data_IF_957790524549
#
_entry.id   IF_957790524549
#
_cell.length_a   1.000
_cell.length_b   1.000
_cell.length_c   1.000
_cell.angle_alpha   90.00
_cell.angle_beta   90.00
_cell.angle_gamma   90.00
#
_symmetry.space_group_name_H-M   'P 1'
#
loop_
_entity.id
_entity.type
_entity.pdbx_description
1 polymer ?
#
# COMPACT_ATOMS: atom_id res chain seq x y z
N UNK A 1 -50.32 11.97 7.25
CA UNK A 1 -49.99 11.46 8.02
C UNK A 1 -49.95 10.10 7.28
N UNK A 2 -51.01 8.97 6.81
CA UNK A 2 -51.19 7.57 6.20
C UNK A 2 -50.72 7.89 5.55
N UNK A 3 -51.13 8.77 4.19
CA UNK A 3 -50.09 9.19 3.04
C UNK A 3 -49.33 9.74 3.00
N UNK A 4 -48.58 10.44 3.64
CA UNK A 4 -47.12 11.02 3.93
C UNK A 4 -46.35 9.45 4.38
N UNK A 5 -47.13 8.83 5.21
CA UNK A 5 -46.08 7.52 5.72
C UNK A 5 -45.78 6.55 4.33
N UNK A 6 -47.02 6.61 3.42
CA UNK A 6 -46.99 5.76 2.19
C UNK A 6 -46.10 6.07 1.04
N UNK A 7 -46.05 7.59 1.08
CA UNK A 7 -44.95 8.54 0.25
C UNK A 7 -43.49 8.01 0.49
N UNK A 8 -43.38 8.26 1.79
CA UNK A 8 -42.22 8.30 2.91
C UNK A 8 -41.87 6.35 2.50
N UNK A 9 -42.27 5.63 2.87
CA UNK A 9 -41.53 4.15 2.37
C UNK A 9 -41.45 3.76 1.15
N UNK A 10 -42.01 4.61 0.26
CA UNK A 10 -41.92 4.28 -1.46
C UNK A 10 -40.70 5.34 -1.68
N UNK A 11 -40.65 6.20 -1.08
CA UNK A 11 -39.15 7.39 -1.14
C UNK A 11 -38.04 6.44 -0.81
N UNK A 12 -37.65 5.80 0.55
CA UNK A 12 -36.75 5.60 1.13
C UNK A 12 -36.43 3.93 0.17
N UNK A 13 -38.04 3.24 -0.33
CA UNK A 13 -37.52 2.03 -1.04
C UNK A 13 -36.73 2.53 -2.08
N UNK A 14 -37.34 3.32 -3.04
CA UNK A 14 -36.26 3.73 -4.14
C UNK A 14 -34.77 4.47 -3.88
N UNK A 15 -34.67 5.00 -2.94
CA UNK A 15 -33.54 5.19 -2.07
C UNK A 15 -32.49 3.78 -1.35
N UNK A 16 -32.65 3.11 -1.21
CA UNK A 16 -31.92 2.14 -0.67
C UNK A 16 -31.96 1.24 -2.07
N UNK A 17 -32.67 1.04 -3.13
CA UNK A 17 -32.85 0.13 -4.10
C UNK A 17 -31.53 0.93 -5.34
N UNK A 18 -31.56 2.21 -5.39
CA UNK A 18 -30.59 3.03 -6.06
C UNK A 18 -28.94 2.75 -5.27
N UNK A 19 -29.05 2.96 -4.16
CA UNK A 19 -28.21 2.65 -2.97
C UNK A 19 -27.58 1.36 -3.25
N UNK A 20 -28.23 0.23 -3.82
CA UNK A 20 -27.73 -1.24 -3.70
C UNK A 20 -27.31 -1.30 -4.91
N UNK A 21 -27.81 -0.80 -6.01
CA UNK A 21 -27.19 -0.26 -7.64
C UNK A 21 -26.05 0.22 -7.95
N UNK A 22 -25.71 1.14 -6.71
CA UNK A 22 -24.01 1.69 -6.48
C UNK A 22 -23.59 0.71 -5.25
N UNK A 23 -23.90 0.09 -4.88
CA UNK A 23 -23.14 -0.87 -4.38
C UNK A 23 -22.49 -1.57 -5.18
N UNK A 24 -23.18 -2.72 -5.93
CA UNK A 24 -23.38 -3.63 -6.70
C UNK A 24 -22.01 -3.45 -7.78
N UNK A 25 -22.39 -1.98 -8.81
CA UNK A 25 -21.76 -1.31 -9.73
C UNK A 25 -20.27 -0.69 -9.46
N UNK A 26 -19.80 -0.44 -7.62
CA UNK A 26 -19.06 -0.21 -7.69
C UNK A 26 -18.40 0.07 -6.29
N UNK A 27 -19.05 -0.30 -5.44
CA UNK A 27 -18.08 -0.29 -4.34
C UNK A 27 -18.00 -1.98 -3.68
N UNK A 28 -18.34 -2.51 -4.35
CA UNK A 28 -18.26 -4.18 -4.46
C UNK A 28 -17.02 -4.72 -5.10
N UNK A 29 -17.10 -4.19 -6.17
CA UNK A 29 -15.62 -4.37 -7.13
C UNK A 29 -14.64 -3.91 -6.42
N UNK A 30 -14.51 -2.70 -5.95
CA UNK A 30 -13.34 -1.86 -5.13
C UNK A 30 -13.07 -2.78 -4.08
N UNK A 31 -13.76 -2.92 -3.20
CA UNK A 31 -13.73 -3.91 -2.37
C UNK A 31 -12.78 -5.32 -2.28
N UNK A 32 -12.90 -5.93 -3.34
CA UNK A 32 -12.30 -7.11 -4.00
C UNK A 32 -11.23 -6.66 -4.64
N UNK A 33 -11.37 -5.92 -5.13
CA UNK A 33 -9.70 -5.51 -5.72
C UNK A 33 -8.80 -5.01 -4.44
N UNK A 34 -9.44 -4.19 -3.13
CA UNK A 34 -8.20 -3.75 -2.49
C UNK A 34 -8.22 -4.97 -1.34
N UNK A 35 -9.10 -5.62 -1.44
CA UNK A 35 -8.67 -7.03 -0.93
C UNK A 35 -7.78 -7.94 -1.66
N UNK A 36 -7.60 -7.93 -2.80
CA UNK A 36 -6.34 -8.87 -3.10
C UNK A 36 -5.13 -8.02 -3.61
N UNK A 37 -5.33 -6.37 -3.28
CA UNK A 37 -3.97 -5.91 -2.89
C UNK A 37 -3.55 -5.87 -1.86
N UNK A 38 -4.70 -5.52 -0.96
CA UNK A 38 -3.79 -6.37 0.59
C UNK A 38 -3.11 -7.75 0.64
N UNK A 39 -3.78 -8.51 0.13
CA UNK A 39 -3.31 -9.86 0.38
C UNK A 39 -1.63 -10.37 -0.27
N UNK A 40 -1.53 -9.46 -1.75
CA UNK A 40 -0.55 -9.55 -2.34
C UNK A 40 0.52 -8.68 -1.76
N UNK A 41 0.24 -7.64 -1.01
CA UNK A 41 1.30 -6.76 -0.30
C UNK A 41 1.65 -7.60 1.03
N UNK A 42 0.83 -8.31 1.58
CA UNK A 42 0.61 -9.18 3.03
C UNK A 42 1.50 -9.80 2.80
N UNK A 43 1.47 -10.94 1.72
CA UNK A 43 2.24 -11.94 1.01
C UNK A 43 3.45 -11.85 0.91
N UNK A 44 3.61 -10.23 0.47
CA UNK A 44 5.09 -9.73 0.18
C UNK A 44 5.83 -9.68 1.40
N UNK A 45 5.15 -9.17 2.36
CA UNK A 45 5.71 -8.52 3.43
C UNK A 45 6.18 -10.39 4.38
N UNK A 46 5.41 -11.01 4.24
CA UNK A 46 5.59 -12.46 4.84
C UNK A 46 6.67 -13.09 4.06
N UNK A 47 7.34 -13.22 2.66
CA UNK A 47 8.10 -13.29 2.38
C UNK A 47 9.23 -12.58 2.50
N UNK A 48 9.46 -11.62 2.86
CA UNK A 48 10.75 -10.82 2.95
C UNK A 48 10.70 -11.09 4.80
N UNK A 49 10.13 -11.10 5.92
CA UNK A 49 10.01 -11.25 7.20
C UNK A 49 10.83 -12.69 7.26
N UNK A 50 9.99 -14.14 6.66
CA UNK A 50 10.57 -15.20 6.62
C UNK A 50 12.08 -15.40 6.18
N UNK A 51 12.80 -15.04 4.92
CA UNK A 51 14.14 -14.62 4.33
C UNK A 51 14.81 -14.33 5.58
N UNK A 52 14.19 -13.35 6.13
CA UNK A 52 15.17 -12.44 6.99
C UNK A 52 15.12 -13.56 8.74
N UNK A 53 14.20 -14.95 8.43
CA UNK A 53 14.41 -15.63 9.60
C UNK A 53 13.19 -15.23 10.96
N UNK A 54 12.74 -13.93 10.88
CA UNK A 54 11.97 -12.82 11.73
C UNK A 54 10.34 -13.80 11.63
N UNK A 55 10.04 -14.38 11.06
CA UNK A 55 8.67 -15.13 11.35
C UNK A 55 8.79 -17.01 11.26
N UNK A 56 8.39 -17.92 11.18
CA UNK A 56 8.75 -19.19 11.41
C UNK A 56 7.41 -19.46 10.45
N UNK A 57 7.26 -20.16 9.60
CA UNK A 57 6.71 -21.10 8.72
C UNK A 57 5.22 -22.39 8.98
N UNK A 58 4.51 -21.86 9.64
CA UNK A 58 3.31 -23.18 10.26
C UNK A 58 3.21 -24.44 9.40
N UNK A 59 4.04 -25.32 10.15
CA UNK A 59 3.87 -26.91 9.54
C UNK A 59 2.31 -26.97 8.99
N UNK A 60 1.55 -26.74 10.04
CA UNK A 60 0.17 -27.06 9.51
C UNK A 60 -0.56 -25.85 8.88
N UNK A 61 -0.08 -25.13 8.24
CA UNK A 61 -0.75 -23.90 7.31
C UNK A 61 -1.18 -24.47 6.20
N UNK A 62 -1.22 -25.52 5.41
CA UNK A 62 -1.75 -26.05 3.80
C UNK A 62 -2.69 -27.21 4.58
N UNK A 63 -2.70 -27.84 5.97
CA UNK A 63 -3.97 -28.60 6.03
C UNK A 63 -5.20 -27.92 6.79
N UNK A 64 -4.92 -26.26 6.98
CA UNK A 64 -6.39 -25.92 7.34
C UNK A 64 -7.53 -25.30 6.07
N UNK A 65 -8.35 -26.27 6.39
CA UNK A 65 -9.79 -25.78 5.61
C UNK A 65 -10.41 -24.56 6.17
N UNK A 66 -10.95 -23.67 5.33
CA UNK A 66 -11.81 -22.52 6.01
C UNK A 66 -13.11 -23.07 5.16
N UNK A 67 -14.62 -22.67 5.86
CA UNK A 67 -16.14 -22.56 5.42
C UNK A 67 -16.18 -21.11 5.62
N UNK A 68 -15.63 -20.54 6.70
CA UNK A 68 -15.47 -18.81 6.92
C UNK A 68 -14.65 -18.48 7.12
N UNK A 69 -14.65 -16.86 7.07
CA UNK A 69 -13.79 -16.12 7.52
C UNK A 69 -13.86 -15.70 8.94
N UNK A 70 -12.97 -15.54 9.75
CA UNK A 70 -13.21 -15.02 11.40
C UNK A 70 -12.07 -14.24 11.59
N UNK A 71 -11.98 -13.60 12.71
CA UNK A 71 -11.42 -12.86 13.54
C UNK A 71 -9.47 -13.56 13.91
N UNK A 72 -8.83 -12.85 13.91
CA UNK A 72 -7.48 -13.85 14.22
C UNK A 72 -7.03 -13.65 15.64
N UNK A 73 -6.77 -14.83 16.44
CA UNK A 73 -6.57 -14.18 17.96
C UNK A 73 -6.34 -13.33 18.59
N UNK A 74 -6.51 -13.16 19.37
CA UNK A 74 -5.33 -11.58 20.12
C UNK A 74 -5.32 -12.04 21.67
N UNK A 75 -5.20 -13.08 22.19
CA UNK A 75 -5.05 -13.76 23.33
C UNK A 75 -3.55 -13.15 23.75
N UNK A 76 -3.07 -13.43 24.66
CA UNK A 76 -1.77 -13.04 25.17
C UNK A 76 -1.01 -13.92 25.71
N UNK A 77 0.17 -14.04 25.45
CA UNK A 77 1.51 -15.40 25.10
C UNK A 77 2.59 -15.02 25.48
N UNK A 78 3.48 -15.97 26.21
CA UNK A 78 4.91 -15.50 26.98
C UNK A 78 5.58 -14.92 25.80
N UNK A 79 6.37 -14.04 26.50
CA UNK A 79 7.96 -13.41 25.73
C UNK A 79 8.55 -14.70 25.18
N UNK A 80 8.62 -16.00 25.62
CA UNK A 80 9.31 -17.13 24.84
C UNK A 80 8.87 -17.93 23.37
N UNK A 81 7.12 -17.73 23.69
CA UNK A 81 6.46 -18.16 22.41
C UNK A 81 6.25 -17.42 21.34
N UNK A 82 6.51 -16.10 21.66
CA UNK A 82 6.13 -14.64 20.76
C UNK A 82 6.16 -14.94 19.15
N UNK A 83 7.47 -15.22 18.94
CA UNK A 83 7.93 -15.45 17.37
C UNK A 83 6.61 -16.70 16.97
N UNK A 84 6.59 -17.70 17.55
CA UNK A 84 5.92 -18.82 16.85
C UNK A 84 4.40 -18.71 17.06
N UNK A 85 3.94 -17.51 17.87
CA UNK A 85 2.16 -17.37 18.07
C UNK A 85 1.91 -16.33 17.04
N UNK A 86 3.08 -15.32 16.71
CA UNK A 86 2.50 -14.75 15.80
C UNK A 86 2.51 -14.75 14.38
N UNK A 87 3.54 -15.68 13.94
CA UNK A 87 3.99 -16.15 12.79
C UNK A 87 3.21 -16.96 12.59
N UNK A 88 2.38 -17.82 13.28
CA UNK A 88 1.32 -18.73 13.04
C UNK A 88 -0.09 -17.72 12.72
N UNK A 89 -0.29 -16.64 13.60
CA UNK A 89 -1.57 -15.38 13.53
C UNK A 89 -1.47 -15.32 12.18
N UNK A 90 0.00 -14.42 11.64
CA UNK A 90 0.21 -13.99 9.93
C UNK A 90 -0.27 -14.97 9.21
N UNK A 91 -0.02 -16.38 9.24
CA UNK A 91 -0.26 -17.16 8.21
C UNK A 91 -1.55 -17.50 8.58
N UNK A 92 -2.05 -17.55 9.17
CA UNK A 92 -3.47 -17.90 9.41
C UNK A 92 -4.13 -16.59 8.90
N UNK A 93 -3.71 -15.66 9.24
CA UNK A 93 -4.34 -14.07 8.18
C UNK A 93 -3.96 -14.44 6.39
N UNK A 94 -2.63 -14.19 6.47
CA UNK A 94 -3.04 -14.89 5.02
C UNK A 94 -3.67 -16.08 4.51
N UNK A 95 -3.72 -16.84 4.93
CA UNK A 95 -4.61 -17.97 4.81
C UNK A 95 -6.04 -17.72 4.14
N UNK A 96 -6.62 -17.37 5.28
CA UNK A 96 -7.79 -16.65 5.11
C UNK A 96 -8.11 -15.72 4.33
N UNK A 97 -7.18 -14.33 4.09
CA UNK A 97 -7.47 -13.42 2.91
C UNK A 97 -7.33 -14.56 1.85
N UNK A 98 -6.39 -15.57 1.36
CA UNK A 98 -6.63 -16.19 0.27
C UNK A 98 -7.79 -16.84 -0.19
N UNK A 99 -8.42 -17.48 1.03
CA UNK A 99 -9.43 -18.19 1.13
C UNK A 99 -10.85 -17.15 0.35
N UNK A 100 -10.77 -15.69 0.75
CA UNK A 100 -11.46 -14.95 1.11
C UNK A 100 -11.44 -14.68 -0.64
N UNK A 101 -10.37 -14.41 -1.49
CA UNK A 101 -10.00 -14.00 -2.46
C UNK A 101 -10.42 -14.91 -3.89
N UNK A 102 -10.54 -15.93 -3.01
CA UNK A 102 -10.50 -17.26 -4.45
C UNK A 102 -11.93 -17.83 -4.29
N UNK A 103 -12.60 -18.23 -3.08
CA UNK A 103 -13.90 -18.73 -2.72
C UNK A 103 -14.61 -17.96 -2.06
N UNK A 104 -14.83 -16.75 -1.72
CA UNK A 104 -15.49 -15.85 -0.76
C UNK A 104 -16.28 -15.48 -2.12
N UNK A 105 -18.25 -15.40 -2.19
CA UNK A 105 -18.72 -14.64 -2.94
C UNK A 105 -18.67 -12.87 -2.27
N UNK A 106 -18.94 -12.51 -3.62
CA UNK A 106 -18.72 -11.47 -3.04
C UNK A 106 -20.16 -10.48 -3.84
N UNK A 107 -21.05 -10.45 -3.44
CA UNK A 107 -22.55 -10.11 -3.66
C UNK A 107 -23.31 -9.80 -2.24
N UNK A 108 -24.36 -8.54 -2.59
CA UNK A 108 -25.14 -8.06 -1.01
C UNK A 108 -26.05 -9.17 -0.97
N UNK A 109 -26.54 -10.24 -1.36
CA UNK A 109 -27.09 -11.18 -1.04
C UNK A 109 -26.09 -11.83 -0.02
N UNK A 110 -24.98 -12.12 -0.23
CA UNK A 110 -24.19 -13.35 0.49
C UNK A 110 -23.25 -12.42 1.81
N UNK A 111 -23.09 -10.97 1.75
CA UNK A 111 -22.46 -10.09 2.41
C UNK A 111 -23.52 -10.28 3.64
N UNK A 112 -23.62 -10.87 4.32
CA UNK A 112 -24.26 -10.29 5.71
C UNK A 112 -24.14 -10.05 7.35
N UNK A 113 -24.67 -9.60 7.62
CA UNK A 113 -24.40 -8.94 8.75
C UNK A 113 -23.32 -9.33 9.84
N UNK A 114 -23.46 -10.54 9.86
CA UNK A 114 -22.17 -11.72 10.56
C UNK A 114 -21.29 -11.80 9.84
N UNK A 115 -21.12 -11.82 8.44
CA UNK A 115 -20.08 -11.88 7.70
C UNK A 115 -19.27 -10.81 7.75
N UNK A 116 -20.05 -9.12 7.56
CA UNK A 116 -19.05 -8.21 7.22
C UNK A 116 -18.77 -8.33 8.63
N UNK A 117 -18.99 -8.50 9.65
CA UNK A 117 -18.14 -8.50 11.17
C UNK A 117 -16.93 -9.05 11.25
N UNK A 118 -17.28 -10.38 10.81
CA UNK A 118 -16.00 -11.17 10.63
C UNK A 118 -15.06 -10.46 9.45
N UNK A 119 -15.52 -10.38 8.34
CA UNK A 119 -14.11 -9.66 7.64
C UNK A 119 -13.98 -8.56 8.06
N UNK A 120 -14.88 -7.79 8.94
CA UNK A 120 -14.10 -6.30 9.99
C UNK A 120 -13.14 -7.07 10.74
N UNK A 121 -13.54 -8.17 11.53
CA UNK A 121 -12.63 -8.38 12.18
C UNK A 121 -10.92 -9.25 11.59
N UNK A 122 -11.23 -9.95 10.64
CA UNK A 122 -9.95 -10.25 9.80
C UNK A 122 -9.01 -9.33 9.58
N UNK A 123 -9.43 -8.16 8.70
CA UNK A 123 -9.02 -6.87 8.70
C UNK A 123 -8.38 -5.93 9.02
N UNK A 124 -9.06 -6.05 10.62
CA UNK A 124 -8.39 -5.05 11.80
C UNK A 124 -7.60 -6.63 12.65
N UNK A 125 -6.80 -6.99 12.04
CA UNK A 125 -6.19 -8.20 12.70
C UNK A 125 -4.38 -7.45 13.09
N UNK A 126 -4.15 -6.68 12.42
CA UNK A 126 -3.10 -5.41 12.82
C UNK A 126 -3.77 -4.11 12.22
N UNK A 127 -3.27 -3.32 13.12
CA UNK A 127 -3.41 -1.59 12.96
C UNK A 127 -2.22 -1.43 12.34
N UNK A 128 -2.28 -1.54 10.63
CA UNK A 128 -1.57 -0.71 9.65
C UNK A 128 -1.50 0.93 9.72
N UNK A 129 -2.58 1.37 10.02
CA UNK A 129 -2.22 2.98 10.15
C UNK A 129 -1.44 3.31 11.91
N UNK A 130 -0.61 3.80 11.70
CA UNK A 130 0.03 3.92 12.91
C UNK A 130 0.69 3.03 14.13
N UNK A 131 0.91 2.04 13.14
CA UNK A 131 1.78 0.64 13.53
C UNK A 131 2.92 1.56 14.66
N UNK A 132 2.97 0.77 15.65
CA UNK A 132 3.48 0.89 16.88
C UNK A 132 4.25 0.08 17.60
N UNK A 133 5.36 -0.16 18.40
CA UNK A 133 5.95 -0.81 19.21
C UNK A 133 5.00 -0.97 20.59
N UNK A 134 4.58 0.06 20.80
CA UNK A 134 3.65 0.56 22.06
C UNK A 134 2.27 0.56 21.89
N UNK A 135 1.81 -0.02 20.75
CA UNK A 135 0.12 -0.48 20.63
C UNK A 135 -0.12 -1.40 22.09
N UNK A 136 -1.44 -0.98 22.37
CA UNK A 136 -2.28 -1.54 23.38
C UNK A 136 -2.62 -3.24 22.49
N UNK A 137 -2.46 -3.17 21.08
CA UNK A 137 -2.58 -4.50 20.57
C UNK A 137 -1.70 -5.66 20.45
N UNK A 138 -1.91 -6.49 20.77
CA UNK A 138 -0.59 -7.30 21.00
C UNK A 138 0.20 -7.93 19.81
N UNK A 139 -1.09 -7.80 18.78
CA UNK A 139 -0.88 -8.49 17.38
C UNK A 139 0.11 -7.66 16.97
N UNK A 140 -0.52 -5.58 16.85
CA UNK A 140 -0.28 -5.05 16.51
C UNK A 140 1.22 -4.76 16.57
N UNK A 141 1.42 -4.98 18.06
CA UNK A 141 2.52 -4.35 18.95
C UNK A 141 3.55 -5.60 18.33
N UNK A 142 3.39 -6.52 18.14
CA UNK A 142 4.32 -7.31 18.00
C UNK A 142 4.78 -7.53 16.66
N UNK A 143 3.80 -7.88 15.74
CA UNK A 143 4.21 -6.80 14.13
C UNK A 143 4.78 -5.94 14.20
N UNK A 144 5.34 -4.65 14.60
CA UNK A 144 5.54 -3.98 14.97
C UNK A 144 6.69 -3.90 14.89
N UNK A 145 7.37 -4.85 16.19
CA UNK A 145 8.35 -5.28 16.80
C UNK A 145 9.49 -5.97 15.55
N UNK A 146 8.78 -6.87 14.83
CA UNK A 146 9.64 -7.41 13.66
C UNK A 146 9.44 -6.98 12.64
N UNK A 147 8.55 -6.09 12.27
CA UNK A 147 9.05 -5.64 11.31
C UNK A 147 10.17 -3.99 11.28
N UNK A 148 10.13 -3.77 12.57
CA UNK A 148 11.36 -2.44 13.19
C UNK A 148 12.74 -3.55 13.46
N UNK A 149 12.45 -4.80 13.51
CA UNK A 149 14.21 -5.87 13.31
C UNK A 149 13.99 -5.74 12.12
N UNK A 150 13.18 -5.99 11.16
CA UNK A 150 13.46 -6.32 9.63
C UNK A 150 13.78 -5.31 8.40
N UNK A 151 13.75 -3.92 9.25
CA UNK A 151 14.50 -3.14 9.08
C UNK A 151 16.14 -2.41 9.28
N UNK A 152 16.08 -3.10 10.14
CA UNK A 152 17.57 -3.46 11.00
C UNK A 152 18.18 -3.94 9.99
N UNK A 153 19.68 -3.35 9.92
CA UNK A 153 20.45 -3.66 8.64
C UNK A 153 20.83 -2.50 7.79
N UNK A 154 22.16 -2.54 7.38
CA UNK A 154 23.12 -1.19 6.83
C UNK A 154 22.25 -1.47 5.23
N UNK A 155 20.59 -2.02 4.69
CA UNK A 155 20.21 -1.77 3.82
C UNK A 155 19.02 -0.91 3.72
N UNK A 156 19.04 0.26 3.24
CA UNK A 156 17.73 1.52 2.97
C UNK A 156 17.29 0.76 2.02
N UNK A 157 17.53 -0.09 1.33
CA UNK A 157 16.27 -0.66 -0.14
C UNK A 157 15.05 -1.26 0.76
N UNK A 158 15.50 -2.45 1.25
CA UNK A 158 14.71 -3.10 2.31
C UNK A 158 14.10 -1.80 2.92
N UNK A 159 14.67 -1.34 3.88
CA UNK A 159 13.62 -0.44 4.76
C UNK A 159 12.90 0.66 3.93
N UNK A 160 13.16 1.28 2.93
CA UNK A 160 12.42 1.29 2.12
C UNK A 160 11.16 0.78 1.81
N UNK A 161 11.36 -0.34 1.00
CA UNK A 161 10.58 -0.95 0.97
C UNK A 161 9.20 -1.62 1.79
N UNK A 162 10.03 -1.71 3.29
CA UNK A 162 9.25 -1.81 4.02
C UNK A 162 8.14 -1.02 4.34
N UNK A 163 8.86 0.71 4.79
CA UNK A 163 8.02 1.98 5.03
C UNK A 163 6.90 2.05 3.64
N UNK A 164 7.25 1.34 2.16
CA UNK A 164 5.81 1.64 1.37
C UNK A 164 4.97 0.93 1.29
N UNK A 165 5.51 -0.42 2.16
CA UNK A 165 4.59 -1.75 1.86
C UNK A 165 3.25 -1.03 3.06
N UNK A 166 4.08 -0.90 4.30
CA UNK A 166 3.37 -0.11 5.25
C UNK A 166 2.33 0.72 5.13
N UNK A 167 2.42 1.81 4.49
CA UNK A 167 2.34 2.73 3.75
C UNK A 167 0.69 2.32 3.13
N UNK A 168 1.32 1.56 1.99
CA UNK A 168 0.12 1.02 1.28
C UNK A 168 -0.59 -0.05 1.96
N UNK A 169 -0.43 -0.73 2.92
CA UNK A 169 -1.13 -1.89 3.50
C UNK A 169 -2.13 -1.05 4.78
N UNK A 170 -1.76 0.25 5.24
CA UNK A 170 -2.69 1.59 5.88
C UNK A 170 -3.74 1.99 5.02
N UNK A 171 -3.25 2.35 4.01
CA UNK A 171 -3.71 2.91 2.81
C UNK A 171 -4.90 2.38 2.59
N UNK A 172 -4.77 1.19 2.00
CA UNK A 172 -5.93 -0.06 1.59
C UNK A 172 -6.94 -0.27 2.64
N UNK A 173 -6.40 -0.71 3.99
CA UNK A 173 -7.08 -1.14 5.19
C UNK A 173 -8.36 -0.34 5.07
N UNK A 174 -7.53 1.17 5.54
CA UNK A 174 -9.03 2.15 5.25
C UNK A 174 -10.25 1.91 4.66
N UNK A 175 -9.78 2.07 2.86
CA UNK A 175 -10.23 1.68 1.93
C UNK A 175 -10.88 0.72 1.94
N UNK A 176 -11.19 -0.61 2.30
CA UNK A 176 -11.45 -1.65 2.53
C UNK A 176 -12.74 -1.31 3.97
N UNK A 177 -12.26 -0.82 4.89
CA UNK A 177 -13.41 -0.68 5.97
C UNK A 177 -13.77 0.37 5.86
N UNK A 178 -13.97 1.76 4.85
CA UNK A 178 -15.12 2.29 4.56
C UNK A 178 -15.86 1.73 3.77
N UNK A 179 -15.06 0.66 2.56
CA UNK A 179 -16.08 0.09 1.46
C UNK A 179 -17.50 -1.04 2.54
N UNK A 180 -16.63 -1.54 3.76
CA UNK A 180 -17.15 -2.33 4.44
C UNK A 180 -18.33 -1.53 5.15
N UNK A 181 -17.74 -0.48 5.53
CA UNK A 181 -19.18 0.58 6.47
C UNK A 181 -20.13 1.20 5.46
N UNK A 182 -19.88 1.48 4.05
CA UNK A 182 -21.32 1.66 3.17
C UNK A 182 -21.80 0.07 3.23
N UNK A 183 -21.48 -1.07 2.86
CA UNK A 183 -22.32 -2.03 2.91
C UNK A 183 -23.11 -2.59 3.82
N UNK A 184 -22.47 -1.98 5.24
CA UNK A 184 -22.82 -2.24 6.70
C UNK A 184 -24.10 -1.21 6.52
N UNK A 185 -24.24 -0.21 6.09
CA UNK A 185 -25.56 0.82 6.26
C UNK A 185 -26.35 0.15 5.19
N UNK A 186 -25.95 -0.23 3.93
CA UNK A 186 -26.59 -0.48 2.89
C UNK A 186 -27.81 -2.12 4.12
N UNK A 187 -26.84 -2.96 4.59
CA UNK A 187 -28.04 -4.02 5.13
C UNK A 187 -28.44 -4.00 6.22
N UNK A 188 -28.42 -2.94 7.21
CA UNK A 188 -29.12 -2.57 8.02
C UNK A 188 -30.41 -1.74 7.56
N UNK A 189 -30.30 -0.97 6.65
CA UNK A 189 -31.37 0.00 5.74
C UNK A 189 -32.56 -1.04 5.38
N UNK A 190 -31.87 -1.76 4.66
CA UNK A 190 -32.69 -2.93 4.07
C UNK A 190 -33.44 -3.86 4.77
N UNK A 191 -32.66 -4.53 6.01
CA UNK A 191 -33.22 -5.05 7.12
C UNK A 191 -34.65 -3.86 7.63
N UNK A 192 -34.44 -2.82 8.05
CA UNK A 192 -35.29 -1.59 8.28
C UNK A 192 -36.24 -1.45 7.50
N UNK A 193 -35.98 -1.41 5.97
CA UNK A 193 -37.55 -1.43 5.08
C UNK A 193 -37.69 -3.07 5.32
N UNK A 194 -37.77 -3.77 5.36
CA UNK A 194 -37.91 -5.03 5.35
C UNK A 194 -39.32 -5.24 6.87
N UNK A 195 -38.59 -4.20 7.90
CA UNK A 195 -39.23 -4.68 9.09
C UNK A 195 -40.98 -3.39 8.82
N UNK A 196 -40.42 -2.29 8.01
CA UNK A 196 -41.31 -1.55 8.08
C UNK A 196 -42.88 -1.90 7.15
N UNK A 197 -42.24 -2.27 5.91
CA UNK A 197 -43.25 -3.18 5.06
C UNK A 197 -43.80 -4.37 5.24
N UNK A 198 -43.06 -5.13 6.22
CA UNK A 198 -43.90 -6.41 6.76
C UNK A 198 -45.06 -6.06 8.03
N UNK A 199 -43.79 -5.55 8.88
CA UNK A 199 -44.36 -5.76 10.39
C UNK A 199 -44.97 -4.32 10.83
N UNK A 200 -44.84 -3.48 10.32
CA UNK A 200 -45.52 -1.94 10.68
C UNK A 200 -46.62 -1.90 9.75
N UNK A 201 -46.79 -2.50 8.95
CA UNK A 201 -48.05 -1.99 8.18
C UNK A 201 -49.19 -3.03 8.40
N UNK A 202 -48.78 -4.35 9.22
CA UNK A 202 -49.61 -4.98 9.75
C UNK A 202 -50.10 -4.15 10.96
N UNK A 203 -49.18 -3.92 12.09
CA UNK A 203 -49.64 -3.98 13.31
C UNK A 203 -50.56 -2.23 13.14
N UNK A 204 -50.33 -1.56 12.23
CA UNK A 204 -51.32 -0.27 12.96
C UNK A 204 -51.37 0.40 13.77
N UNK A 205 -50.13 1.07 14.63
CA UNK A 205 -49.66 1.08 15.42
C UNK A 205 -49.99 2.93 15.30
N UNK A 206 -50.02 3.19 16.75
CA UNK A 206 -50.39 4.91 17.34
C UNK A 206 -49.02 5.71 17.99
N UNK A 207 -48.93 6.15 17.59
CA UNK A 207 -47.47 7.65 18.27
C UNK A 207 -47.75 7.26 19.90
N UNK A 208 -48.78 7.35 20.27
CA UNK A 208 -49.25 7.75 21.87
C UNK A 208 -48.39 6.23 22.53
N UNK A 209 -48.92 5.16 21.76
CA UNK A 209 -48.63 3.49 21.78
C UNK A 209 -47.51 3.45 22.30
N UNK A 210 -46.48 3.87 21.49
CA UNK A 210 -44.95 3.72 21.66
C UNK A 210 -44.43 4.46 22.52
N UNK A 211 -44.79 5.57 22.64
CA UNK A 211 -44.71 6.61 23.54
C UNK A 211 -45.29 6.16 25.14
N UNK A 212 -45.95 5.95 25.03
CA UNK A 212 -46.68 5.62 26.81
C UNK A 212 -45.84 3.95 27.22
N UNK A 213 -45.44 2.95 26.24
CA UNK A 213 -45.26 1.86 26.73
C UNK A 213 -44.51 1.11 25.59
N UNK A 214 -43.23 1.25 25.23
CA UNK A 214 -41.89 0.69 24.50
C UNK A 214 -42.07 -0.87 24.87
N UNK A 215 -42.10 -1.02 25.98
CA UNK A 215 -42.17 -2.52 26.19
C UNK A 215 -43.17 -3.65 25.54
N UNK A 216 -44.36 -3.28 25.57
CA UNK A 216 -45.37 -3.47 24.78
C UNK A 216 -45.46 -3.52 23.23
N UNK A 217 -44.86 -2.77 23.13
CA UNK A 217 -44.83 -2.66 21.61
C UNK A 217 -43.60 -3.62 20.79
N UNK A 218 -43.14 -3.69 22.05
CA UNK A 218 -41.62 -4.63 21.32
C UNK A 218 -42.05 -5.61 21.23
N UNK A 219 -42.79 -6.52 22.58
CA UNK A 219 -43.70 -7.39 22.51
C UNK A 219 -44.22 -7.93 21.58
N UNK A 220 -45.43 -7.18 21.06
CA UNK A 220 -46.35 -7.46 19.62
C UNK A 220 -44.96 -7.02 18.57
N UNK A 221 -44.24 -6.70 18.41
CA UNK A 221 -43.73 -6.43 17.18
C UNK A 221 -42.89 -8.35 17.10
N UNK A 222 -42.54 -8.68 18.52
CA UNK A 222 -42.09 -10.07 18.34
C UNK A 222 -42.82 -11.05 18.20
N UNK A 223 -44.06 -10.99 18.18
CA UNK A 223 -44.96 -11.98 18.24
C UNK A 223 -45.27 -11.68 16.47
N UNK A 224 -45.39 -10.64 16.04
CA UNK A 224 -45.84 -10.39 14.65
C UNK A 224 -44.53 -11.04 13.80
N UNK A 225 -43.60 -10.53 13.72
CA UNK A 225 -42.34 -11.38 13.58
C UNK A 225 -42.45 -12.64 13.40
N UNK A 226 -42.54 -13.49 14.47
CA UNK A 226 -42.58 -14.47 15.08
C UNK A 226 -43.86 -15.37 13.73
N UNK A 227 -44.52 -14.94 13.36
CA UNK A 227 -45.52 -15.21 12.12
C UNK A 227 -45.06 -14.83 10.84
N UNK A 228 -45.08 -13.79 10.65
CA UNK A 228 -44.46 -13.10 9.53
C UNK A 228 -43.15 -13.14 8.80
N UNK A 229 -42.31 -13.47 9.50
CA UNK A 229 -40.62 -13.07 8.92
C UNK A 229 -39.93 -14.39 9.42
N UNK A 230 -40.22 -15.08 9.25
CA UNK A 230 -39.45 -16.94 9.37
C UNK A 230 -38.39 -17.20 8.89
N UNK A 231 -37.44 -17.49 9.83
CA UNK A 231 -36.02 -17.40 8.71
C UNK A 231 -35.22 -15.90 8.93
N UNK A 232 -35.46 -14.95 9.11
CA UNK A 232 -34.89 -14.05 8.91
C UNK A 232 -34.45 -13.96 11.17
N UNK A 233 -33.32 -13.15 11.40
CA UNK A 233 -33.34 -13.10 12.17
C UNK A 233 -33.73 -11.94 13.22
N UNK A 234 -34.10 -11.68 14.50
CA UNK A 234 -34.76 -10.89 15.35
C UNK A 234 -33.84 -10.00 15.90
N UNK A 235 -33.38 -8.72 15.45
CA UNK A 235 -32.49 -7.47 15.47
C UNK A 235 -32.80 -6.62 16.41
N UNK A 236 -32.71 -6.85 17.77
CA UNK A 236 -34.18 -5.90 18.55
C UNK A 236 -33.24 -4.06 18.35
N UNK A 237 -31.94 -3.64 18.20
CA UNK A 237 -31.35 -2.20 18.03
C UNK A 237 -32.10 -1.80 17.04
N UNK A 238 -31.97 -2.41 15.58
CA UNK A 238 -32.73 -2.02 14.70
C UNK A 238 -34.07 -2.28 14.54
N UNK A 239 -34.81 -2.57 15.10
CA UNK A 239 -36.08 -2.74 15.50
C UNK A 239 -36.63 -1.08 16.52
N UNK A 240 -35.99 -1.19 17.14
CA UNK A 240 -36.04 0.51 17.88
C UNK A 240 -35.55 1.23 17.38
N UNK A 241 -34.88 1.11 16.34
CA UNK A 241 -34.61 2.95 15.59
C UNK A 241 -35.27 2.98 14.63
N UNK A 242 -36.21 1.62 14.26
CA UNK A 242 -37.26 1.90 13.00
C UNK A 242 -38.12 2.83 13.77
N UNK A 243 -39.01 2.62 15.20
CA UNK A 243 -39.30 3.09 16.25
C UNK A 243 -39.29 4.06 16.43
N UNK A 244 -37.98 4.49 16.69
CA UNK A 244 -37.16 5.85 16.77
C UNK A 244 -37.89 6.57 15.81
N UNK A 245 -37.48 6.45 14.62
CA UNK A 245 -37.79 7.20 13.26
C UNK A 245 -38.89 7.16 13.08
N UNK A 246 -39.93 6.33 13.22
CA UNK A 246 -41.18 6.79 12.85
C UNK A 246 -42.45 6.74 13.90
N UNK A 247 -42.43 6.91 15.17
CA UNK A 247 -43.48 7.23 16.79
C UNK A 247 -42.48 8.54 17.44
N UNK A 248 -41.25 8.59 17.32
CA UNK A 248 -40.90 9.85 18.27
C UNK A 248 -40.66 11.46 17.67
N UNK A 249 -40.68 12.56 18.77
CA UNK A 249 -41.15 13.65 18.35
C UNK A 249 -39.79 14.17 17.32
N UNK A 250 -38.62 13.51 16.86
CA UNK A 250 -37.57 13.40 16.07
C UNK A 250 -37.55 12.75 14.36
N UNK A 251 -38.69 12.00 14.45
CA UNK A 251 -39.07 11.15 13.36
C UNK A 251 -38.89 11.97 11.93
N UNK A 252 -39.44 13.11 11.75
CA UNK A 252 -38.85 14.10 10.52
C UNK A 252 -37.74 14.33 10.39
N UNK A 253 -37.15 14.09 11.38
CA UNK A 253 -35.63 14.72 11.44
C UNK A 253 -34.71 13.49 10.63
N UNK A 254 -35.05 12.29 12.00
CA UNK A 254 -34.42 10.73 11.26
C UNK A 254 -34.43 10.63 9.95
N UNK A 255 -36.11 11.01 9.62
CA UNK A 255 -36.37 10.46 8.46
C UNK A 255 -35.72 11.04 7.19
N UNK A 256 -35.76 12.44 7.38
CA UNK A 256 -34.68 13.63 6.28
C UNK A 256 -33.19 13.35 6.05
N UNK A 257 -32.35 12.73 7.66
CA UNK A 257 -30.88 12.10 7.95
C UNK A 257 -30.48 11.18 7.33
N UNK A 258 -31.52 9.98 7.48
CA UNK A 258 -31.98 9.26 6.66
C UNK A 258 -31.73 8.52 4.85
N UNK A 259 -32.63 9.48 4.69
CA UNK A 259 -32.67 9.81 2.87
C UNK A 259 -31.47 10.52 2.62
N UNK A 260 -30.62 11.19 3.26
CA UNK A 260 -29.51 12.11 3.25
C UNK A 260 -28.56 10.77 2.98
N UNK A 261 -28.28 10.50 4.20
CA UNK A 261 -27.39 9.12 3.53
C UNK A 261 -27.32 8.53 2.89
N UNK A 262 -28.20 7.75 2.30
CA UNK A 262 -28.87 7.02 1.07
C UNK A 262 -28.65 7.56 0.08
N UNK A 263 -28.36 9.06 -0.50
CA UNK A 263 -28.37 9.65 -1.20
C UNK A 263 -27.44 9.10 -2.07
N UNK A 264 -27.25 8.72 -3.34
CA UNK A 264 -26.16 8.24 -3.88
C UNK A 264 -25.97 9.37 -4.87
N UNK A 265 -26.70 10.41 -5.00
CA UNK A 265 -26.24 11.79 -6.00
C UNK A 265 -25.60 12.47 -4.79
N UNK A 266 -24.31 13.72 -5.02
CA UNK A 266 -24.20 14.01 -3.99
C UNK A 266 -23.48 13.67 -2.48
N UNK A 267 -22.62 12.95 -3.09
CA UNK A 267 -20.77 13.07 -2.01
C UNK A 267 -20.78 14.40 -2.44
N UNK A 268 -21.21 14.97 -1.34
CA UNK A 268 -20.10 16.77 -1.65
C UNK A 268 -18.64 16.23 -2.45
N UNK A 269 -18.66 17.05 -3.23
CA UNK A 269 -17.79 16.88 -4.52
C UNK A 269 -16.61 17.42 -3.28
N UNK A 270 -15.35 15.92 -3.75
CA UNK A 270 -14.17 15.99 -2.75
C UNK A 270 -13.88 17.63 -3.26
N UNK A 271 -13.55 17.88 -2.28
CA UNK A 271 -12.78 19.79 -2.17
C UNK A 271 -12.13 19.60 -3.91
N UNK A 272 -12.68 19.90 -4.96
CA UNK A 272 -11.75 20.03 -6.31
C UNK A 272 -10.25 20.35 -5.57
N UNK A 273 -9.03 19.63 -5.47
CA UNK A 273 -8.04 19.50 -5.73
C UNK A 273 -8.12 19.87 -7.14
N UNK A 274 -7.40 21.50 -7.66
CA UNK A 274 -7.03 21.08 -8.53
C UNK A 274 -6.02 20.30 -9.48
N UNK A 275 -7.03 19.56 -10.26
CA UNK A 275 -6.64 18.59 -11.00
C UNK A 275 -4.91 18.75 -11.55
N UNK A 276 -3.90 18.66 -11.00
CA UNK A 276 -2.28 18.66 -11.43
C UNK A 276 -2.31 16.97 -11.88
N UNK A 277 -2.36 17.66 -13.65
CA UNK A 277 -2.39 17.55 -14.88
C UNK A 277 -1.48 16.11 -14.16
N UNK A 278 -1.77 14.74 -14.56
CA UNK A 278 -1.02 13.66 -13.86
C UNK A 278 -0.08 13.65 -14.67
N UNK A 279 0.19 14.07 -16.15
CA UNK A 279 1.17 14.45 -16.92
C UNK A 279 2.42 14.71 -16.06
N UNK A 280 1.98 15.94 -15.50
CA UNK A 280 3.07 16.95 -14.47
C UNK A 280 3.17 15.84 -13.22
N UNK A 281 2.70 15.43 -12.57
CA UNK A 281 2.73 15.11 -11.28
C UNK A 281 3.92 14.07 -11.80
N UNK A 282 3.40 12.99 -12.84
CA UNK A 282 4.85 11.93 -12.81
C UNK A 282 6.29 12.65 -13.60
N UNK A 283 5.85 13.65 -14.28
CA UNK A 283 7.05 14.80 -14.92
C UNK A 283 8.11 14.96 -13.64
N UNK A 284 7.38 15.57 -12.48
CA UNK A 284 7.80 16.07 -11.54
C UNK A 284 9.01 14.94 -10.46
N UNK A 285 8.09 13.84 -10.64
CA UNK A 285 8.28 13.32 -9.67
C UNK A 285 9.76 12.54 -10.49
N UNK A 286 9.76 12.29 -12.11
CA UNK A 286 11.00 12.29 -12.75
C UNK A 286 11.89 13.30 -12.99
N UNK A 287 11.64 14.52 -12.53
CA UNK A 287 12.90 16.06 -12.02
C UNK A 287 13.42 15.67 -10.86
N UNK A 288 12.59 15.29 -10.03
CA UNK A 288 12.86 15.17 -8.42
C UNK A 288 14.17 14.02 -8.70
N UNK A 289 14.06 12.61 -9.15
CA UNK A 289 14.99 11.86 -9.80
C UNK A 289 16.35 12.24 -10.50
N UNK A 290 15.80 13.08 -11.06
CA UNK A 290 17.07 13.54 -12.00
C UNK A 290 17.99 14.65 -11.45
N UNK A 291 17.42 15.35 -9.59
CA UNK A 291 18.61 16.15 -9.36
C UNK A 291 19.62 14.70 -8.35
N UNK A 292 19.39 13.51 -9.10
CA UNK A 292 20.51 12.77 -8.12
C UNK A 292 21.93 12.66 -9.23
N UNK A 293 22.38 13.44 -10.49
CA UNK A 293 23.15 14.04 -11.32
C UNK A 293 24.22 14.45 -10.71
N UNK A 294 23.92 15.31 -9.94
CA UNK A 294 24.98 16.04 -9.50
C UNK A 294 26.02 15.39 -7.88
N UNK A 295 25.26 14.55 -7.57
CA UNK A 295 25.75 13.29 -6.39
C UNK A 295 26.52 12.08 -6.90
N UNK A 296 25.88 11.78 -8.43
CA UNK A 296 26.17 10.51 -9.45
C UNK A 296 27.94 11.51 -10.00
N UNK A 297 27.68 12.36 -10.20
CA UNK A 297 29.16 13.46 -10.67
C UNK A 297 30.04 13.39 -9.80
N UNK A 298 30.09 13.90 -8.33
CA UNK A 298 30.60 14.01 -7.44
C UNK A 298 30.78 12.47 -6.69
N UNK A 299 30.34 11.14 -6.80
CA UNK A 299 30.33 10.16 -6.56
C UNK A 299 32.00 9.53 -7.46
N UNK A 300 31.67 9.47 -9.06
CA UNK A 300 32.61 9.55 -9.89
C UNK A 300 34.50 9.58 -10.00
N UNK A 301 34.26 11.48 -9.54
CA UNK A 301 35.13 11.80 -9.39
C UNK A 301 35.82 11.27 -7.86
N UNK A 302 35.43 10.74 -7.06
CA UNK A 302 36.10 10.58 -6.10
C UNK A 302 36.33 8.79 -6.07
N UNK A 303 35.64 7.93 -6.65
CA UNK A 303 36.10 6.48 -7.15
C UNK A 303 37.03 6.64 -8.32
N UNK A 304 37.45 7.66 -8.93
CA UNK A 304 38.60 7.89 -10.14
C UNK A 304 39.66 8.23 -9.23
N UNK A 305 39.49 9.16 -8.39
CA UNK A 305 40.61 9.43 -7.70
C UNK A 305 41.29 8.27 -7.01
N UNK A 306 40.35 7.65 -6.25
CA UNK A 306 40.61 6.55 -5.66
C UNK A 306 41.18 5.14 -5.94
N UNK A 307 40.94 5.12 -7.34
CA UNK A 307 41.62 3.93 -8.48
C UNK A 307 42.83 4.75 -8.44
N UNK A 308 43.40 5.72 -8.96
CA UNK A 308 44.31 6.25 -9.20
C UNK A 308 45.53 5.97 -7.90
N UNK A 309 44.61 6.21 -6.92
CA UNK A 309 45.68 5.89 -6.03
C UNK A 309 46.07 4.32 -5.86
N UNK A 310 45.40 3.82 -6.06
CA UNK A 310 45.52 2.43 -6.26
C UNK A 310 46.82 1.72 -7.36
N UNK A 311 46.21 2.67 -8.34
CA UNK A 311 46.92 2.23 -9.72
C UNK A 311 48.17 2.69 -9.53
N UNK A 312 48.44 3.57 -8.64
CA UNK A 312 50.13 4.38 -8.64
C UNK A 312 50.75 3.61 -7.68
N UNK A 313 50.37 2.29 -7.39
CA UNK A 313 51.18 1.15 -6.87
C UNK A 313 51.95 0.15 -7.95
N UNK A 314 51.35 0.32 -9.11
CA UNK A 314 52.71 -0.72 -10.65
C UNK A 314 53.35 0.82 -11.49
N UNK A 315 54.23 0.28 -11.53
CA UNK A 315 54.94 1.27 -12.81
C UNK A 315 55.93 2.13 -12.49
N UNK A 316 57.25 1.66 -11.90
CA UNK A 316 58.37 2.28 -11.99
C UNK A 316 58.62 2.56 -13.30
N UNK A 317 58.98 3.79 -13.02
CA UNK A 317 59.29 5.23 -14.01
C UNK A 317 59.99 4.40 -15.65
N UNK A 318 60.48 3.28 -15.65
CA UNK A 318 61.06 2.29 -16.94
C UNK A 318 60.02 1.79 -17.50
N UNK A 319 58.61 1.61 -16.75
CA UNK A 319 57.60 1.09 -17.49
C UNK A 319 56.74 1.75 -17.99
N UNK A 320 56.53 3.17 -17.43
CA UNK A 320 56.05 4.47 -18.39
C UNK A 320 56.70 4.42 -19.66
N UNK A 321 57.86 4.58 -20.09
CA UNK A 321 58.24 4.52 -21.21
C UNK A 321 57.68 3.21 -21.88
N UNK A 322 57.48 2.47 -21.42
CA UNK A 322 57.37 0.75 -22.07
C UNK A 322 56.14 0.91 -22.64
N UNK A 323 55.47 1.32 -21.89
CA UNK A 323 53.65 1.46 -21.82
C UNK A 323 53.83 2.50 -23.14
N UNK A 324 54.02 3.59 -22.95
CA UNK A 324 54.39 4.80 -24.18
C UNK A 324 54.61 4.17 -25.43
N UNK A 325 55.29 3.17 -25.67
CA UNK A 325 56.38 2.91 -26.90
C UNK A 325 55.41 1.75 -26.96
N UNK A 326 54.91 0.86 -26.20
CA UNK A 326 53.41 -0.58 -26.78
C UNK A 326 52.16 0.56 -27.13
N UNK A 327 51.72 1.81 -26.60
CA UNK A 327 50.85 2.29 -27.11
C UNK A 327 50.95 3.07 -28.52
N UNK A 328 52.00 2.87 -29.07
CA UNK A 328 52.11 2.95 -30.94
C UNK A 328 52.03 2.04 -31.15
N UNK A 329 51.95 0.63 -30.94
CA UNK A 329 51.89 -0.24 -31.40
C UNK A 329 50.39 -0.85 -31.29
N UNK A 330 49.36 -0.34 -31.58
CA UNK A 330 48.28 -1.14 -31.82
C UNK A 330 47.64 -1.90 -30.64
N UNK A 331 47.67 -2.19 -29.30
CA UNK A 331 47.48 -3.37 -28.50
C UNK A 331 47.16 -2.53 -27.65
N UNK A 332 45.58 -3.07 -27.43
CA UNK A 332 44.11 -2.36 -26.96
C UNK A 332 44.63 -2.36 -24.89
N UNK A 333 44.91 -1.56 -24.59
CA UNK A 333 45.01 -1.42 -22.56
C UNK A 333 44.14 -2.93 -22.20
N UNK A 334 44.57 -3.47 -21.66
CA UNK A 334 43.45 -4.55 -20.80
C UNK A 334 42.82 -3.55 -19.85
N UNK A 335 41.04 -4.08 -19.99
CA UNK A 335 40.56 -3.22 -19.20
C UNK A 335 40.65 -3.55 -17.67
N UNK A 336 40.68 -2.19 -17.10
CA UNK A 336 40.49 -2.12 -15.28
C UNK A 336 39.35 -2.81 -14.63
N UNK A 337 39.41 -3.78 -14.42
CA UNK A 337 38.69 -5.02 -13.38
C UNK A 337 39.28 -5.20 -11.80
N UNK A 338 37.78 -4.73 -11.29
CA UNK A 338 37.64 -5.07 -9.83
C UNK A 338 37.06 -6.09 -8.96
N UNK A 339 37.21 -6.80 -8.64
CA UNK A 339 36.48 -7.92 -8.38
C UNK A 339 35.76 -6.94 -6.43
N UNK A 340 34.58 -6.72 -6.55
CA UNK A 340 34.13 -6.77 -5.41
C UNK A 340 32.98 -7.40 -4.77
N UNK A 341 32.73 -7.84 -3.40
CA UNK A 341 31.50 -8.04 -2.78
C UNK A 341 30.54 -7.09 -2.77
N UNK A 342 29.91 -7.75 -3.82
CA UNK A 342 27.94 -6.96 -3.57
C UNK A 342 27.31 -7.72 -2.58
N UNK A 343 26.52 -7.17 -1.68
CA UNK A 343 25.22 -7.77 -0.79
C UNK A 343 24.51 -8.37 -1.63
N UNK A 344 24.15 -9.41 -1.63
CA UNK A 344 22.58 -9.87 -2.34
C UNK A 344 21.55 -9.38 -1.72
N UNK A 345 20.66 -8.71 -2.12
CA UNK A 345 19.52 -8.48 -1.11
C UNK A 345 18.35 -9.33 -0.65
N UNK A 346 18.55 -10.69 -1.84
CA UNK A 346 17.89 -11.74 -1.66
C UNK A 346 17.86 -12.72 -1.04
N UNK A 347 19.52 -12.69 -0.67
CA UNK A 347 20.17 -14.24 0.02
C UNK A 347 21.05 -13.61 1.36
N UNK A 348 21.33 -11.98 1.36
CA UNK A 348 22.35 -11.44 2.22
C UNK A 348 23.85 -11.89 2.22
N UNK A 349 24.35 -12.98 1.61
CA UNK A 349 25.83 -13.53 0.77
C UNK A 349 26.48 -12.27 0.71
N UNK A 350 27.10 -12.23 0.71
CA UNK A 350 28.87 -11.73 -0.38
C UNK A 350 28.73 -12.42 -1.74
N UNK A 351 28.37 -11.81 -3.09
CA UNK A 351 28.44 -11.92 -3.84
C UNK A 351 29.85 -11.14 -4.30
N UNK A 352 31.14 -12.31 -4.90
CA UNK A 352 31.85 -11.44 -5.71
C UNK A 352 31.32 -11.09 -7.07
N UNK A 353 31.45 -10.27 -7.46
CA UNK A 353 30.84 -9.67 -9.02
C UNK A 353 32.40 -8.93 -9.34
N UNK A 354 33.10 -9.03 -10.77
CA UNK A 354 33.74 -9.07 -11.66
C UNK A 354 33.07 -7.85 -12.11
N UNK A 355 33.46 -6.42 -12.16
CA UNK A 355 32.95 -5.20 -12.32
C UNK A 355 34.02 -4.90 -13.36
N UNK A 356 33.90 -4.52 -14.46
CA UNK A 356 34.71 -3.34 -15.51
C UNK A 356 34.11 -2.32 -14.92
N UNK A 357 36.16 -1.58 -14.47
CA UNK A 357 35.68 -0.10 -13.54
C UNK A 357 35.55 0.87 -15.28
N UNK A 358 35.99 0.74 -16.15
CA UNK A 358 36.19 1.67 -17.28
C UNK A 358 34.85 1.92 -17.68
N UNK A 359 34.23 0.30 -17.79
CA UNK A 359 32.38 0.74 -18.45
C UNK A 359 32.10 0.69 -17.80
N UNK A 360 31.69 0.41 -16.17
CA UNK A 360 31.01 1.34 -15.14
C UNK A 360 31.13 3.19 -14.92
N UNK A 361 32.29 2.78 -14.74
CA UNK A 361 32.40 4.84 -15.00
C UNK A 361 31.58 5.95 -15.97
N UNK A 362 32.11 4.78 -17.39
CA UNK A 362 31.15 5.45 -19.18
C UNK A 362 29.79 5.33 -18.56
N UNK A 363 29.09 4.07 -18.41
CA UNK A 363 27.62 4.05 -18.76
C UNK A 363 27.27 4.64 -16.85
N UNK A 364 27.87 5.19 -16.10
CA UNK A 364 27.23 5.49 -14.91
C UNK A 364 27.50 7.66 -15.38
N UNK A 365 28.50 8.46 -15.78
CA UNK A 365 28.11 9.18 -16.55
C UNK A 365 27.73 9.57 -17.45
N UNK A 366 27.02 8.57 -18.72
CA UNK A 366 26.13 8.85 -19.31
C UNK A 366 25.10 8.43 -18.89
N UNK A 367 24.28 8.21 -17.90
CA UNK A 367 23.19 7.92 -17.10
C UNK A 367 23.21 9.28 -16.29
N UNK A 368 24.22 9.94 -15.75
CA UNK A 368 23.69 11.45 -15.46
C UNK A 368 23.96 12.14 -16.11
N UNK A 369 24.34 12.23 -17.50
CA UNK A 369 24.26 13.42 -18.21
C UNK A 369 22.92 13.04 -18.87
N UNK A 370 22.17 12.06 -19.03
CA UNK A 370 20.92 11.82 -18.89
C UNK A 370 19.57 12.23 -18.36
N UNK A 371 19.97 12.20 -17.08
CA UNK A 371 19.30 12.67 -15.89
C UNK A 371 19.35 14.26 -15.92
N UNK A 372 20.98 14.93 -15.77
CA UNK A 372 21.35 16.40 -15.98
C UNK A 372 20.18 17.39 -16.95
N UNK A 373 20.14 16.18 -18.22
CA UNK A 373 19.27 17.16 -18.98
C UNK A 373 17.78 16.54 -18.79
N UNK A 374 16.99 16.59 -17.24
CA UNK A 374 15.52 16.32 -17.29
C UNK A 374 15.33 17.45 -16.09
N UNK A 375 16.75 17.86 -15.44
CA UNK A 375 16.59 19.15 -14.50
C UNK A 375 16.20 20.20 -14.59
N UNK A 376 15.61 20.57 -15.76
CA UNK A 376 15.62 22.11 -16.16
C UNK A 376 14.09 21.80 -16.64
N UNK A 377 13.16 22.57 -16.65
CA UNK A 377 12.07 22.21 -17.90
C UNK A 377 12.02 22.60 -19.32
N UNK A 378 13.31 23.90 -19.28
CA UNK A 378 13.24 24.33 -20.54
C UNK A 378 14.37 23.19 -21.88
N UNK A 379 14.60 22.50 -21.10
CA UNK A 379 15.81 21.51 -21.82
C UNK A 379 15.35 20.78 -22.82
N UNK A 380 16.41 20.17 -23.57
CA UNK A 380 15.84 19.75 -24.54
C UNK A 380 15.57 18.34 -24.49
N UNK A 381 15.78 17.90 -23.67
CA UNK A 381 15.74 16.39 -22.94
C UNK A 381 14.49 16.51 -22.08
N UNK A 382 14.15 17.80 -21.60
CA UNK A 382 13.07 17.24 -20.67
C UNK A 382 11.81 17.68 -21.70
N UNK A 383 12.02 18.12 -22.75
CA UNK A 383 11.15 18.90 -23.63
C UNK A 383 11.06 17.66 -24.72
N UNK A 384 11.07 16.66 -24.57
CA UNK A 384 11.22 15.65 -25.51
C UNK A 384 11.02 14.69 -24.57
N UNK A 385 11.25 14.49 -23.19
CA UNK A 385 10.35 13.29 -22.21
C UNK A 385 8.90 13.68 -22.42
N UNK A 386 8.84 15.16 -22.39
CA UNK A 386 7.15 15.52 -22.04
C UNK A 386 6.47 15.81 -22.98
N UNK A 387 6.66 15.74 -24.22
CA UNK A 387 6.36 14.99 -25.70
C UNK A 387 5.33 13.85 -25.12
N UNK A 388 5.80 13.10 -24.57
CA UNK A 388 5.68 11.08 -24.94
C UNK A 388 4.36 11.05 -24.16
N UNK A 389 3.94 10.16 -24.14
CA UNK A 389 2.86 9.25 -23.67
C UNK A 389 3.26 9.17 -22.54
N UNK A 390 1.88 9.41 -21.39
CA UNK A 390 2.23 9.35 -20.29
C UNK A 390 2.75 7.76 -19.39
N UNK A 391 2.16 6.84 -19.83
CA UNK A 391 2.62 5.51 -19.57
C UNK A 391 4.55 5.46 -20.04
N UNK A 392 4.77 6.12 -21.21
CA UNK A 392 6.11 6.16 -21.67
C UNK A 392 7.24 6.43 -20.33
N UNK A 393 6.59 7.59 -20.15
CA UNK A 393 7.18 8.48 -18.92
C UNK A 393 7.55 7.65 -17.62
N UNK A 394 6.55 6.91 -16.87
CA UNK A 394 6.22 6.40 -16.15
C UNK A 394 7.35 5.06 -16.50
N UNK A 395 7.48 4.07 -17.20
CA UNK A 395 8.36 3.37 -17.30
C UNK A 395 9.68 3.79 -17.46
N UNK A 396 10.35 5.16 -18.58
CA UNK A 396 11.18 5.37 -18.29
C UNK A 396 11.84 5.87 -16.77
N UNK A 397 11.33 6.48 -16.55
CA UNK A 397 11.23 6.76 -14.76
C UNK A 397 11.35 5.20 -13.88
N UNK A 398 10.76 4.12 -13.94
CA UNK A 398 11.09 3.03 -13.23
C UNK A 398 12.22 2.58 -13.87
N UNK A 399 12.73 2.26 -14.94
CA UNK A 399 13.89 1.93 -15.37
C UNK A 399 14.98 2.87 -14.97
N UNK A 400 15.05 3.83 -14.85
CA UNK A 400 15.76 4.92 -14.40
C UNK A 400 15.72 4.82 -12.60
N UNK A 401 15.10 4.33 -12.29
CA UNK A 401 15.26 4.23 -10.30
C UNK A 401 15.74 3.20 -10.58
N UNK A 402 15.80 2.00 -10.66
CA UNK A 402 16.45 0.67 -10.85
C UNK A 402 17.74 0.20 -11.42
N UNK A 403 17.76 1.53 -12.44
CA UNK A 403 19.52 2.02 -12.84
C UNK A 403 20.69 2.78 -11.56
N UNK A 404 19.90 3.13 -11.19
CA UNK A 404 19.87 4.29 -9.98
C UNK A 404 20.31 3.84 -8.36
N UNK A 405 19.49 2.29 -8.25
CA UNK A 405 19.54 1.50 -7.60
C UNK A 405 21.02 0.85 -8.06
N UNK A 406 20.74 -0.04 -8.82
CA UNK A 406 22.28 -0.88 -8.95
C UNK A 406 23.51 0.49 -9.23
N UNK A 407 23.56 1.38 -9.71
CA UNK A 407 24.69 2.41 -9.21
C UNK A 407 24.95 2.49 -8.18
N UNK A 408 24.30 2.36 -7.35
CA UNK A 408 24.27 2.66 -5.57
C UNK A 408 25.68 1.66 -5.05
N UNK A 409 24.56 0.38 -5.06
CA UNK A 409 25.14 -1.24 -5.04
C UNK A 409 26.67 -1.03 -5.22
N UNK A 410 26.70 -0.38 -6.48
CA UNK A 410 28.25 -0.51 -6.99
C UNK A 410 29.10 0.41 -6.61
N UNK A 411 28.84 1.48 -6.25
CA UNK A 411 29.46 2.82 -5.29
C UNK A 411 29.66 2.40 -4.04
N UNK A 412 28.49 1.57 -3.73
CA UNK A 412 29.12 0.92 -1.91
C UNK A 412 30.36 0.43 -2.18
N UNK A 413 30.15 -1.11 -2.68
CA UNK A 413 31.14 -2.05 -2.88
C UNK A 413 32.53 -1.38 -3.57
N UNK A 414 32.14 -0.67 -4.28
CA UNK A 414 33.85 0.30 -4.50
C UNK A 414 34.36 1.00 -3.53
N UNK A 415 33.82 1.73 -3.07
CA UNK A 415 34.13 2.46 -1.69
C UNK A 415 34.59 1.82 -0.64
N UNK A 416 34.00 0.65 -0.52
CA UNK A 416 34.47 -0.71 0.72
C UNK A 416 35.56 -1.12 0.30
N UNK A 417 36.00 -1.68 -0.68
CA UNK A 417 37.07 -2.27 -2.01
C UNK A 417 38.34 -1.36 -1.89
N UNK A 418 38.13 -0.39 -2.40
CA UNK A 418 39.69 0.55 -2.06
C UNK A 418 39.87 1.30 -0.43
N UNK A 419 38.83 0.76 0.41
CA UNK A 419 39.44 1.19 1.74
C UNK A 419 40.05 0.00 2.30
N UNK A 420 40.01 -1.46 1.49
CA UNK A 420 40.14 -2.59 1.98
C UNK A 420 41.69 -2.92 1.16
N UNK A 421 41.45 -2.30 0.25
CA UNK A 421 43.08 -2.41 -0.55
C UNK A 421 44.36 -1.76 -0.51
N UNK A 422 43.58 -0.38 0.09
CA UNK A 422 44.51 0.36 -0.13
C UNK A 422 45.83 0.19 1.25
N UNK A 423 47.03 0.23 1.61
CA UNK A 423 47.90 0.08 2.49
C UNK A 423 47.35 1.37 3.72
N UNK A 424 47.12 0.86 5.19
CA UNK A 424 46.94 1.71 5.67
C UNK A 424 47.50 3.63 5.91
N UNK A 425 48.81 3.53 5.31
CA UNK A 425 49.64 4.79 5.59
C UNK A 425 48.49 6.10 4.12
N UNK A 426 48.15 4.74 3.13
CA UNK A 426 47.42 5.87 2.17
C UNK A 426 45.72 5.99 2.11
N UNK A 427 45.62 5.40 3.52
CA UNK A 427 44.09 4.98 3.22
C UNK A 427 43.34 6.69 3.77
N UNK A 428 44.05 7.63 4.12
CA UNK A 428 43.53 8.70 4.40
C UNK A 428 43.68 9.83 2.82
N UNK A 429 44.34 9.35 1.53
CA UNK A 429 43.75 9.72 0.44
C UNK A 429 43.16 9.35 -0.02
N UNK A 430 41.90 8.15 0.63
CA UNK A 430 40.62 7.74 -0.47
C UNK A 430 39.85 8.52 0.39
N UNK A 431 39.18 9.58 -0.85
CA UNK A 431 37.62 9.93 -0.54
C UNK A 431 36.67 8.78 -0.68
N UNK A 432 36.13 8.75 0.60
CA UNK A 432 34.90 7.92 0.40
C UNK A 432 33.30 8.33 -0.02
N UNK A 433 32.86 7.72 -0.93
CA UNK A 433 31.55 8.49 -1.42
C UNK A 433 30.23 7.74 -0.76
N UNK A 434 30.40 7.89 1.01
CA UNK A 434 29.14 7.53 1.44
C UNK A 434 28.58 8.59 1.68
N UNK A 435 28.71 9.24 1.36
CA UNK A 435 28.03 11.29 1.61
C UNK A 435 27.16 10.94 0.27
N UNK A 436 27.48 11.06 -0.71
CA UNK A 436 27.11 10.90 -2.23
C UNK A 436 25.86 9.83 -2.16
N UNK A 437 26.18 8.69 -1.82
CA UNK A 437 25.08 7.27 -1.52
C UNK A 437 23.88 8.09 -0.90
N UNK A 438 24.25 8.12 0.33
CA UNK A 438 23.63 9.14 1.23
C UNK A 438 22.38 10.25 0.49
N UNK A 439 23.14 11.26 -0.59
CA UNK A 439 22.43 12.17 -0.81
C UNK A 439 21.63 11.48 -2.79
N UNK A 440 22.08 10.91 -3.19
CA UNK A 440 21.40 9.61 -3.95
C UNK A 440 20.02 8.65 -3.85
N UNK A 441 20.37 8.12 -2.71
CA UNK A 441 19.15 7.58 -1.95
C UNK A 441 17.65 8.49 -1.42
N UNK A 442 18.26 9.71 -0.75
CA UNK A 442 17.60 10.76 -0.81
C UNK A 442 16.58 11.14 -1.85
N UNK A 443 17.52 11.51 -2.92
CA UNK A 443 16.59 11.64 -4.31
C UNK A 443 15.48 10.86 -4.76
N UNK A 444 15.63 9.87 -4.19
CA UNK A 444 14.88 8.40 -4.81
C UNK A 444 14.06 8.23 -4.28
N UNK A 445 14.38 8.12 -2.68
CA UNK A 445 13.22 9.12 -1.55
C UNK A 445 11.93 9.96 -1.79
N UNK A 446 12.55 10.81 -2.37
CA UNK A 446 11.76 12.18 -2.63
C UNK A 446 11.16 11.87 -4.17
N UNK A 447 11.24 11.31 -4.92
CA UNK A 447 10.61 11.09 -5.77
C UNK A 447 9.71 9.60 -6.47
N UNK A 448 10.31 8.77 -5.73
CA UNK A 448 9.23 7.38 -5.11
C UNK A 448 8.02 7.91 -4.64
N UNK A 449 8.31 8.83 -3.51
CA UNK A 449 6.91 9.88 -3.09
C UNK A 449 6.12 10.82 -3.94
N UNK A 450 6.44 11.41 -4.94
CA UNK A 450 5.97 11.84 -5.84
C UNK A 450 5.07 10.43 -7.03
N UNK A 451 6.08 9.73 -7.51
CA UNK A 451 5.39 8.45 -8.05
C UNK A 451 4.19 8.38 -7.80
N UNK A 452 4.11 8.25 -6.28
CA UNK A 452 3.06 7.38 -5.71
C UNK A 452 1.82 8.40 -5.43
N UNK A 453 1.84 9.51 -5.53
CA UNK A 453 1.16 11.05 -5.86
C UNK A 453 0.36 10.48 -6.58
N UNK A 454 1.21 10.57 -8.17
CA UNK A 454 0.67 10.12 -9.75
C UNK A 454 -0.19 9.10 -9.12
N UNK A 455 0.50 7.90 -9.03
CA UNK A 455 -0.40 6.75 -9.03
C UNK A 455 -1.71 6.50 -8.27
N UNK A 456 -1.48 7.51 -7.11
CA UNK A 456 -2.82 7.28 -6.25
C UNK A 456 -3.99 8.67 -7.10
N UNK A 457 -3.27 9.51 -8.03
CA UNK A 457 -4.47 10.28 -8.66
C UNK A 457 -4.93 9.48 -9.95
N UNK A 458 -4.44 8.83 -10.17
CA UNK A 458 -4.59 7.86 -11.56
C UNK A 458 -5.36 6.76 -11.24
N UNK A 459 -5.35 6.35 -10.14
CA UNK A 459 -6.04 5.18 -9.41
C UNK A 459 -7.55 6.14 -9.06
N UNK A 460 -7.38 6.91 -9.00
CA UNK A 460 -8.72 7.44 -8.28
C UNK A 460 -9.34 8.25 -9.46
N UNK A 461 -8.70 8.64 -11.06
CA UNK A 461 -9.41 9.26 -12.18
C UNK A 461 -9.77 7.63 -11.82
N UNK A 462 -9.44 6.88 -12.25
CA UNK A 462 -10.09 5.72 -12.98
C UNK A 462 -11.01 5.35 -12.50
N UNK A 463 -11.05 5.29 -10.89
CA UNK A 463 -12.28 5.12 -10.49
C UNK A 463 -13.39 5.71 -10.53
N UNK A 464 -12.89 6.90 -10.95
CA UNK A 464 -13.88 8.03 -11.31
C UNK A 464 -14.82 7.57 -12.44
N UNK A 465 -14.03 7.44 -13.55
CA UNK A 465 -14.57 6.90 -14.48
C UNK A 465 -14.98 5.73 -14.68
N UNK A 466 -14.67 4.87 -14.09
CA UNK A 466 -15.49 3.58 -13.40
C UNK A 466 -17.33 4.11 -13.10
N UNK A 467 -16.93 5.31 -12.28
CA UNK A 467 -18.16 5.66 -11.48
C UNK A 467 -19.17 6.82 -12.55
N UNK A 468 -18.73 6.52 -13.53
CA UNK A 468 -19.92 7.63 -14.52
C UNK A 468 -19.49 8.71 -15.26
N UNK A 469 -18.61 9.16 -13.72
CA UNK A 469 -18.57 10.99 -13.90
C UNK A 469 -17.70 11.30 -14.97
N UNK A 470 -17.98 11.62 -16.24
CA UNK A 470 -17.05 12.62 -16.77
C UNK A 470 -17.19 13.66 -16.73
N UNK A 471 -15.61 14.44 -16.84
CA UNK A 471 -15.16 15.73 -16.23
C UNK A 471 -15.40 16.62 -17.33
#
# INVERSE_FOLDING_TARGET
MEEEKADFLAELGKAVNQYASHLDKNIIPSLRSDLRSMQSLFSTLMKILAKKSLVVEDPYQYDQKFSEVSGIPSDSFTEGEKVTVISIRMGQFESQMEYMNNYYQFSLDFLTLPRLKNITALVKFVKWDGMSPNSNDINTRVVAELLNKGKGGDDPMTTALFNDALKQMGTIQNKVLESIKKIFLYKREEYKLLIRSTILTSLKLAPEEYQGNQENVIRKIKREFSEHMKGHPFVPELITEVLDEEYTNSSDRLKKELLLKLNVGQSLAPKKKEIRDHKQAILEALRLLSLAHTNLDGALRKLKESSSVLEDRAIPMGEKVRTWLFSLIGRKREPLIYYVDILDPSTGAMRQERLNFEDFMTSTLQKSRVLSGLTIKSSTGFVKISQKPEEDILEFYERSFIELSKIIERLNSLDVYFKSEVPKERRPLIKGVKTEIGAIKSCLAVASKAKHEYVAAKEEEDQLKRLGIQH
#
